data_IF_654186140686
#
_entry.id   IF_654186140686
#
_cell.length_a   1.000
_cell.length_b   1.000
_cell.length_c   1.000
_cell.angle_alpha   90.00
_cell.angle_beta   90.00
_cell.angle_gamma   90.00
#
_symmetry.space_group_name_H-M   'P 1'
#
loop_
_entity.id
_entity.type
_entity.pdbx_description
1 polymer ?
#
# COMPACT_ATOMS: atom_id res chain seq x y z
N UNK A 1 -11.61 -4.78 47.08
CA UNK A 1 -12.33 -5.55 46.54
C UNK A 1 -11.25 -6.89 46.44
N UNK A 2 -12.00 -7.51 47.41
CA UNK A 2 -10.32 -8.86 47.51
C UNK A 2 -11.35 -10.06 46.59
N UNK A 3 -11.17 -10.98 45.86
CA UNK A 3 -10.90 -11.85 44.98
C UNK A 3 -10.99 -12.83 45.46
N UNK A 4 -12.35 -13.40 45.93
CA UNK A 4 -12.11 -14.80 46.64
C UNK A 4 -11.99 -16.28 46.13
N UNK A 5 -12.69 -16.24 44.87
CA UNK A 5 -12.27 -17.65 43.97
C UNK A 5 -11.95 -17.09 42.66
N UNK A 6 -10.91 -18.31 42.46
CA UNK A 6 -10.73 -18.63 40.48
C UNK A 6 -11.45 -19.61 40.08
N UNK A 7 -12.45 -19.49 39.90
CA UNK A 7 -13.46 -20.71 38.83
C UNK A 7 -12.08 -21.07 37.64
N UNK A 8 -12.28 -22.49 37.17
CA UNK A 8 -11.71 -22.80 36.49
C UNK A 8 -12.50 -22.76 35.21
N UNK A 9 -12.22 -22.05 34.04
CA UNK A 9 -13.26 -21.39 33.25
C UNK A 9 -12.85 -23.16 31.94
N UNK A 10 -14.25 -23.58 32.02
CA UNK A 10 -14.25 -25.16 30.88
C UNK A 10 -14.28 -24.59 30.07
N UNK A 11 -13.09 -25.46 29.42
CA UNK A 11 -12.63 -25.07 27.60
C UNK A 11 -14.57 -25.37 27.12
N UNK A 12 -14.97 -24.13 26.52
CA UNK A 12 -15.93 -24.51 25.69
C UNK A 12 -15.52 -25.10 24.83
N UNK A 13 -16.83 -26.02 24.25
CA UNK A 13 -16.76 -26.59 22.19
C UNK A 13 -16.91 -25.41 21.31
N UNK A 14 -15.90 -25.01 20.51
CA UNK A 14 -15.76 -23.78 19.88
C UNK A 14 -17.04 -24.07 18.95
N UNK A 15 -18.19 -23.53 18.56
CA UNK A 15 -19.03 -23.53 17.31
C UNK A 15 -18.74 -22.97 16.19
N UNK A 16 -19.60 -22.97 15.24
CA UNK A 16 -19.27 -22.92 13.80
C UNK A 16 -19.35 -21.33 13.88
N UNK A 17 -20.14 -20.32 14.14
CA UNK A 17 -20.42 -18.98 14.34
C UNK A 17 -19.08 -18.27 15.35
N UNK A 18 -17.95 -18.63 15.82
CA UNK A 18 -16.91 -18.76 16.82
C UNK A 18 -15.90 -18.42 15.31
N UNK A 19 -15.60 -19.15 13.56
CA UNK A 19 -14.21 -19.03 13.17
C UNK A 19 -14.63 -17.90 13.08
N UNK A 20 -14.64 -16.52 12.89
CA UNK A 20 -13.63 -15.40 12.80
C UNK A 20 -13.34 -15.21 14.09
N UNK A 21 -13.11 -15.96 15.29
CA UNK A 21 -12.94 -15.48 16.39
C UNK A 21 -11.57 -16.43 16.69
N UNK A 22 -11.80 -17.33 15.99
CA UNK A 22 -10.91 -18.36 15.81
C UNK A 22 -9.58 -17.83 14.70
N UNK A 23 -9.54 -17.83 14.08
CA UNK A 23 -8.99 -17.00 13.40
C UNK A 23 -8.31 -15.79 13.60
N UNK A 24 -8.72 -14.87 14.44
CA UNK A 24 -8.56 -13.52 14.53
C UNK A 24 -7.45 -14.07 15.70
N UNK A 25 -7.60 -15.00 16.63
CA UNK A 25 -7.26 -15.21 17.82
C UNK A 25 -5.72 -16.35 17.22
N UNK A 26 -5.67 -16.66 16.30
CA UNK A 26 -4.44 -17.64 15.76
C UNK A 26 -3.58 -16.57 15.19
N UNK A 27 -4.21 -15.24 14.31
CA UNK A 27 -3.64 -14.08 13.82
C UNK A 27 -2.50 -13.53 14.75
N UNK A 28 -3.36 -13.51 16.03
CA UNK A 28 -2.87 -12.67 16.93
C UNK A 28 -1.75 -13.34 17.86
N UNK A 29 -1.81 -14.83 17.67
CA UNK A 29 -1.13 -15.71 18.56
C UNK A 29 0.36 -15.86 17.21
N UNK A 30 0.33 -15.78 15.96
CA UNK A 30 1.15 -15.46 15.03
C UNK A 30 2.03 -14.17 14.94
N UNK A 31 0.89 -13.11 15.37
CA UNK A 31 1.97 -11.79 14.88
C UNK A 31 2.38 -11.64 16.47
N UNK A 32 1.97 -11.80 17.66
CA UNK A 32 3.27 -12.11 18.78
C UNK A 32 4.23 -12.96 18.71
N UNK A 33 4.21 -14.13 17.93
CA UNK A 33 4.82 -15.05 17.83
C UNK A 33 6.07 -14.17 16.52
N UNK A 34 5.70 -13.51 15.91
CA UNK A 34 6.78 -12.40 15.07
C UNK A 34 7.70 -11.64 15.81
N UNK A 35 6.75 -11.08 16.68
CA UNK A 35 7.28 -9.55 17.83
C UNK A 35 8.40 -10.20 18.69
N UNK A 36 8.02 -11.81 18.84
CA UNK A 36 9.36 -12.42 19.77
C UNK A 36 10.95 -12.71 18.85
N UNK A 37 10.93 -12.26 17.20
CA UNK A 37 12.08 -12.64 16.82
C UNK A 37 12.89 -11.84 17.12
N UNK A 38 13.96 -11.88 17.37
CA UNK A 38 15.63 -11.31 17.72
C UNK A 38 15.73 -10.26 17.28
N UNK A 39 15.42 -9.49 15.75
CA UNK A 39 15.04 -8.11 15.45
C UNK A 39 13.69 -7.59 14.78
N UNK A 40 13.68 -6.93 16.00
CA UNK A 40 12.29 -6.25 15.51
C UNK A 40 11.70 -6.14 13.97
N UNK A 41 12.65 -5.11 13.20
CA UNK A 41 12.47 -5.14 11.93
C UNK A 41 12.27 -6.49 11.29
N UNK A 42 12.73 -7.58 11.48
CA UNK A 42 12.40 -8.58 10.71
C UNK A 42 11.13 -9.08 10.80
N UNK A 43 10.26 -8.64 12.25
CA UNK A 43 9.15 -9.52 12.70
C UNK A 43 8.27 -7.96 12.33
N UNK A 44 8.69 -6.91 11.92
CA UNK A 44 7.42 -5.83 11.40
C UNK A 44 7.32 -6.07 9.83
N UNK A 45 8.59 -6.19 9.07
CA UNK A 45 8.25 -6.41 7.75
C UNK A 45 7.31 -8.36 7.49
N UNK A 46 8.31 -9.19 8.57
CA UNK A 46 6.84 -10.54 7.85
C UNK A 46 5.71 -9.92 8.95
N UNK A 47 5.16 -9.25 9.35
CA UNK A 47 3.97 -8.93 9.47
C UNK A 47 3.11 -8.10 8.60
N UNK A 48 3.71 -7.46 7.84
CA UNK A 48 3.38 -6.31 6.88
C UNK A 48 3.26 -7.30 6.15
N UNK A 49 4.24 -8.48 5.83
CA UNK A 49 4.21 -8.89 4.08
C UNK A 49 3.03 -10.07 4.32
N UNK A 50 3.25 -10.95 4.98
CA UNK A 50 2.84 -12.31 5.14
C UNK A 50 0.97 -11.71 6.19
N UNK A 51 1.30 -10.99 6.63
CA UNK A 51 -0.62 -10.51 7.38
C UNK A 51 -0.86 -9.30 7.40
N UNK A 52 -0.10 -8.92 6.56
CA UNK A 52 -0.77 -6.97 6.19
C UNK A 52 -0.99 -5.94 7.78
N UNK A 53 -0.02 -6.08 8.31
CA UNK A 53 0.00 -6.01 9.95
C UNK A 53 1.09 -4.35 9.72
N UNK A 54 1.31 -3.40 8.70
CA UNK A 54 1.72 -2.48 7.67
C UNK A 54 1.77 -1.43 9.14
N UNK A 55 1.08 -1.37 10.15
CA UNK A 55 0.87 -0.81 11.29
C UNK A 55 1.97 -0.38 12.01
N UNK A 56 2.97 -1.67 12.49
CA UNK A 56 3.70 -1.90 13.54
C UNK A 56 4.60 -1.41 12.74
N UNK A 57 4.68 -1.16 11.16
CA UNK A 57 6.51 -0.59 10.53
C UNK A 57 6.67 0.97 11.48
N UNK A 58 8.07 0.84 11.71
CA UNK A 58 8.43 2.28 11.87
C UNK A 58 7.88 3.39 10.80
N UNK A 59 7.38 4.40 11.86
CA UNK A 59 6.68 5.95 10.96
C UNK A 59 8.12 6.49 9.84
N UNK A 60 9.75 6.39 10.24
CA UNK A 60 9.98 6.68 9.13
C UNK A 60 10.54 5.62 7.94
N UNK A 61 10.25 4.08 8.30
CA UNK A 61 10.02 3.70 7.15
C UNK A 61 8.63 3.65 7.02
N UNK A 62 7.67 4.10 7.04
CA UNK A 62 6.86 3.99 6.22
C UNK A 62 6.61 5.18 5.43
N UNK A 63 7.11 6.31 5.53
CA UNK A 63 7.35 7.92 5.26
C UNK A 63 8.65 7.62 3.61
N UNK A 64 9.68 6.52 3.83
CA UNK A 64 10.65 6.49 2.73
C UNK A 64 10.09 6.00 2.05
N UNK A 65 8.80 4.96 1.81
CA UNK A 65 8.34 4.30 1.44
C UNK A 65 7.17 5.03 0.34
N UNK A 66 6.56 5.64 1.43
CA UNK A 66 5.38 6.22 0.56
C UNK A 66 5.98 7.44 -0.26
N UNK A 67 7.51 8.23 -0.12
CA UNK A 67 8.23 9.15 -0.98
C UNK A 67 8.15 8.62 -2.08
N UNK A 68 8.56 7.29 -2.50
CA UNK A 68 8.96 6.40 -3.46
C UNK A 68 7.63 6.06 -4.10
N UNK A 69 6.54 6.20 -3.62
CA UNK A 69 4.97 5.59 -3.65
C UNK A 69 5.33 3.99 -3.68
N UNK A 70 6.40 3.37 -3.06
CA UNK A 70 6.23 2.00 -2.72
C UNK A 70 5.45 1.29 -1.47
N UNK A 71 4.54 2.19 -0.65
CA UNK A 71 3.92 1.65 0.55
C UNK A 71 2.47 0.57 0.17
N UNK A 72 2.93 0.38 -0.78
CA UNK A 72 1.89 -0.30 -1.58
C UNK A 72 2.60 -1.63 -1.73
N UNK A 73 3.70 -1.88 -1.63
CA UNK A 73 4.54 -3.13 -1.67
C UNK A 73 4.72 -3.70 -0.09
N UNK A 74 4.64 -2.56 0.57
CA UNK A 74 4.73 -3.54 2.59
C UNK A 74 3.23 -3.94 2.28
N UNK A 75 2.11 -3.64 1.59
CA UNK A 75 0.74 -4.10 2.14
C UNK A 75 0.48 -5.50 1.29
N UNK A 76 -0.60 -6.34 1.62
CA UNK A 76 -0.50 -7.42 1.00
C UNK A 76 -1.54 -6.84 -0.46
N UNK A 77 -1.16 -7.13 -1.70
CA UNK A 77 -1.22 -7.06 -2.77
C UNK A 77 -1.88 -8.41 -3.74
N UNK A 78 -2.39 -8.46 -4.89
CA UNK A 78 -3.00 -9.61 -5.67
C UNK A 78 -1.63 -10.19 -5.65
N UNK A 79 -0.69 -9.49 -6.01
CA UNK A 79 1.03 -10.52 -6.33
C UNK A 79 1.77 -11.20 -5.31
N UNK A 80 0.91 -10.42 -4.08
CA UNK A 80 1.62 -11.61 -2.90
C UNK A 80 0.30 -12.73 -3.09
N UNK A 81 -0.60 -12.52 -3.20
CA UNK A 81 -1.35 -13.71 -3.05
C UNK A 81 -1.48 -14.70 -4.03
N UNK A 82 -1.16 -14.26 -5.34
CA UNK A 82 -0.63 -14.74 -6.41
C UNK A 82 1.00 -15.64 -6.57
N UNK A 83 1.74 -15.20 -5.73
CA UNK A 83 2.88 -15.88 -5.33
C UNK A 83 2.64 -16.97 -4.88
N UNK A 84 2.25 -16.79 -3.17
CA UNK A 84 1.33 -17.73 -2.51
C UNK A 84 0.54 -18.77 -2.91
N UNK A 85 0.08 -18.62 -4.03
CA UNK A 85 -0.95 -19.82 -4.46
C UNK A 85 0.18 -20.48 -5.42
N UNK A 86 1.31 -20.09 -6.19
CA UNK A 86 2.20 -20.51 -7.23
C UNK A 86 3.40 -21.36 -6.16
N UNK A 87 3.52 -21.19 -5.01
CA UNK A 87 4.59 -21.68 -3.78
C UNK A 87 3.36 -22.95 -3.78
N UNK A 88 2.30 -22.73 -3.30
CA UNK A 88 1.52 -23.81 -2.75
C UNK A 88 1.56 -25.02 -3.86
N UNK A 89 1.20 -24.52 -5.00
CA UNK A 89 0.82 -25.30 -6.48
C UNK A 89 2.51 -26.34 -6.73
N UNK A 90 3.08 -25.53 -6.67
CA UNK A 90 4.34 -26.51 -6.84
C UNK A 90 5.17 -27.28 -5.70
N UNK A 91 4.60 -26.98 -4.51
CA UNK A 91 4.76 -27.75 -3.20
C UNK A 91 4.01 -28.35 -3.41
N UNK A 92 2.80 -29.10 -3.40
CA UNK A 92 1.46 -30.12 -3.30
C UNK A 92 2.20 -31.07 -5.13
N UNK A 93 2.71 -29.98 -6.61
CA UNK A 93 3.29 -31.21 -7.14
C UNK A 93 4.12 -31.42 -6.50
N UNK A 94 5.44 -31.34 -6.01
CA UNK A 94 6.54 -32.21 -5.52
C UNK A 94 6.18 -33.38 -4.65
N UNK A 95 4.56 -33.08 -3.57
CA UNK A 95 4.04 -33.99 -2.91
C UNK A 95 3.68 -35.09 -3.55
N UNK A 96 3.36 -35.01 -5.11
CA UNK A 96 2.51 -35.52 -5.96
C UNK A 96 1.17 -36.05 -5.81
N UNK A 97 0.54 -34.50 -5.29
CA UNK A 97 -0.92 -34.41 -5.28
C UNK A 97 -1.79 -33.98 -6.32
N UNK A 98 -2.83 -34.28 -6.79
CA UNK A 98 -2.96 -34.50 -7.93
C UNK A 98 -3.54 -33.28 -7.81
N UNK A 99 -4.24 -32.87 -9.87
CA UNK A 99 -4.53 -30.94 -9.59
C UNK A 99 -6.07 -31.09 -8.82
N UNK A 100 -6.63 -31.39 -8.89
CA UNK A 100 -7.65 -31.72 -7.91
C UNK A 100 -7.62 -31.59 -6.88
N UNK A 101 -6.83 -32.62 -5.93
CA UNK A 101 -6.67 -32.15 -4.08
C UNK A 101 -5.68 -30.72 -3.92
N UNK A 102 -5.10 -30.69 -5.00
CA UNK A 102 -4.50 -29.10 -5.29
C UNK A 102 -5.42 -28.19 -5.26
N UNK A 103 -6.24 -27.92 -5.81
CA UNK A 103 -7.33 -27.22 -6.01
C UNK A 103 -8.67 -27.09 -4.49
N UNK A 104 -8.94 -28.27 -4.29
CA UNK A 104 -9.78 -28.62 -3.21
C UNK A 104 -8.86 -27.84 -1.94
N UNK A 105 -7.67 -28.02 -1.78
CA UNK A 105 -6.85 -27.58 -0.87
C UNK A 105 -6.81 -26.12 -0.99
N UNK A 106 -6.67 -25.36 -1.93
CA UNK A 106 -6.86 -23.94 -2.10
C UNK A 106 -7.98 -23.58 -1.73
N UNK A 107 -8.87 -24.00 -2.32
CA UNK A 107 -10.53 -23.74 -1.67
C UNK A 107 -10.41 -23.32 -0.52
N UNK A 108 -10.25 -24.16 0.50
CA UNK A 108 -10.02 -24.14 1.81
C UNK A 108 -8.94 -22.76 2.24
N UNK A 109 -8.10 -23.14 1.81
CA UNK A 109 -6.93 -22.58 2.30
C UNK A 109 -6.68 -20.86 2.24
N UNK A 110 -7.07 -20.33 0.65
CA UNK A 110 -7.51 -19.17 0.79
C UNK A 110 -8.37 -18.19 1.40
N UNK A 111 -9.69 -18.80 1.70
CA UNK A 111 -10.41 -17.97 3.14
C UNK A 111 -9.38 -17.42 3.56
N UNK A 112 -9.15 -18.64 4.62
CA UNK A 112 -8.30 -19.13 5.62
C UNK A 112 -7.16 -17.68 5.48
N UNK A 113 -6.08 -17.69 4.81
CA UNK A 113 -5.50 -16.85 4.42
C UNK A 113 -5.84 -15.40 4.42
N UNK A 114 -7.39 -15.25 3.68
CA UNK A 114 -7.90 -13.76 3.47
C UNK A 114 -7.92 -13.42 4.72
N UNK A 115 -8.55 -14.66 5.91
CA UNK A 115 -9.01 -13.89 7.09
C UNK A 115 -7.97 -13.69 8.27
N UNK A 116 -7.01 -14.38 8.21
CA UNK A 116 -5.73 -14.52 8.78
C UNK A 116 -4.94 -13.32 8.09
N UNK A 117 -5.08 -12.93 7.37
CA UNK A 117 -4.54 -11.22 6.68
C UNK A 117 -4.95 -10.28 7.28
N UNK A 118 -6.11 -10.12 7.62
CA UNK A 118 -6.80 -9.13 8.57
C UNK A 118 -8.57 -9.10 7.00
N UNK A 119 -8.35 -9.48 6.26
CA UNK A 119 -9.65 -9.26 5.47
C UNK A 119 -9.86 -7.52 4.66
N UNK A 120 -8.35 -7.09 4.92
CA UNK A 120 -8.59 -5.87 3.57
C UNK A 120 -8.75 -5.81 2.38
N UNK A 121 -9.68 -4.74 2.29
CA UNK A 121 -10.08 -4.77 0.34
C UNK A 121 -9.07 -5.49 -0.46
N UNK A 122 -8.04 -5.09 -0.56
CA UNK A 122 -6.65 -5.44 -1.48
C UNK A 122 -7.00 -6.90 -1.67
N UNK A 123 -7.26 -7.47 -0.27
CA UNK A 123 -6.64 -9.06 0.32
C UNK A 123 -7.97 -9.79 -0.26
N UNK A 124 -8.98 -9.20 0.10
CA UNK A 124 -10.54 -9.82 -0.25
C UNK A 124 -10.82 -9.92 -1.65
N UNK A 125 -10.04 -8.86 -2.63
CA UNK A 125 -10.38 -8.98 -3.81
C UNK A 125 -9.28 -9.89 -4.44
N UNK A 126 -8.55 -9.90 -4.23
CA UNK A 126 -6.80 -10.97 -4.45
C UNK A 126 -7.10 -12.55 -4.32
N UNK A 127 -7.82 -12.50 -3.19
CA UNK A 127 -8.34 -13.79 -2.98
C UNK A 127 -9.12 -14.50 -2.98
N UNK A 128 -10.51 -13.47 -3.84
CA UNK A 128 -11.38 -13.83 -4.25
C UNK A 128 -11.93 -14.05 -5.45
N UNK A 129 -10.80 -13.36 -6.39
CA UNK A 129 -10.28 -13.64 -8.07
C UNK A 129 -9.65 -14.38 -8.32
N UNK A 130 -9.39 -15.19 -6.82
CA UNK A 130 -8.36 -16.55 -7.44
C UNK A 130 -9.14 -17.75 -6.97
N UNK A 131 -10.32 -17.45 -6.32
CA UNK A 131 -11.24 -18.63 -5.37
C UNK A 131 -12.14 -18.86 -6.19
N UNK A 132 -12.81 -18.20 -7.03
CA UNK A 132 -14.45 -17.82 -7.71
C UNK A 132 -13.94 -18.81 -9.16
N UNK A 133 -12.53 -18.66 -9.44
CA UNK A 133 -12.67 -19.27 -10.63
C UNK A 133 -12.32 -20.78 -10.63
N UNK A 134 -11.90 -20.94 -9.09
CA UNK A 134 -11.39 -22.56 -8.78
C UNK A 134 -12.79 -22.94 -8.66
N UNK A 135 -13.86 -22.79 -8.38
CA UNK A 135 -15.05 -23.24 -7.61
C UNK A 135 -15.84 -23.03 -8.91
N UNK A 136 -15.87 -22.37 -10.04
CA UNK A 136 -16.24 -22.18 -10.88
C UNK A 136 -16.18 -23.54 -11.86
N UNK A 137 -14.64 -23.63 -11.99
CA UNK A 137 -14.06 -25.33 -12.67
C UNK A 137 -14.97 -26.58 -11.76
N UNK A 138 -15.19 -26.10 -10.86
CA UNK A 138 -16.05 -27.87 -10.07
C UNK A 138 -16.81 -27.62 -10.22
N UNK A 139 -17.95 -26.38 -10.33
CA UNK A 139 -19.59 -26.83 -10.29
C UNK A 139 -19.51 -26.40 -12.35
N UNK A 140 -18.81 -27.05 -13.06
CA UNK A 140 -18.93 -26.51 -14.48
C UNK A 140 -19.07 -25.25 -14.95
N UNK A 141 -18.92 -24.14 -14.11
CA UNK A 141 -19.25 -22.91 -14.60
C UNK A 141 -18.12 -21.98 -15.15
N UNK A 142 -17.87 -21.80 -16.67
CA UNK A 142 -16.92 -20.94 -16.93
C UNK A 142 -17.13 -19.36 -16.68
N UNK A 143 -15.87 -19.04 -15.69
CA UNK A 143 -15.72 -17.81 -14.81
C UNK A 143 -14.56 -17.23 -15.95
N UNK A 144 -14.56 -15.73 -16.47
CA UNK A 144 -13.82 -15.49 -17.24
C UNK A 144 -13.06 -14.48 -15.53
N UNK A 145 -12.30 -14.07 -15.83
CA UNK A 145 -11.28 -13.03 -15.26
C UNK A 145 -12.26 -11.70 -14.80
N UNK A 146 -13.05 -11.34 -15.96
CA UNK A 146 -13.85 -10.22 -16.05
C UNK A 146 -15.24 -10.62 -14.61
N UNK A 147 -15.83 -12.32 -14.82
CA UNK A 147 -16.51 -12.59 -14.44
C UNK A 147 -15.88 -12.18 -12.97
N UNK A 148 -15.32 -12.81 -12.67
CA UNK A 148 -14.78 -12.93 -11.14
C UNK A 148 -14.39 -11.72 -10.84
N UNK A 149 -13.76 -10.83 -11.06
CA UNK A 149 -13.50 -9.08 -10.72
C UNK A 149 -14.95 -8.43 -10.34
N UNK A 150 -16.14 -9.01 -11.28
CA UNK A 150 -17.32 -8.19 -11.32
C UNK A 150 -18.12 -8.94 -9.90
N UNK A 151 -18.12 -10.49 -9.90
CA UNK A 151 -18.46 -11.06 -8.63
C UNK A 151 -17.91 -10.99 -7.60
N UNK A 152 -16.38 -10.40 -7.40
CA UNK A 152 -15.52 -10.33 -6.32
C UNK A 152 -16.13 -8.70 -5.93
N UNK A 153 -16.36 -7.48 -6.80
CA UNK A 153 -16.86 -6.38 -6.50
C UNK A 153 -18.29 -6.29 -6.08
N UNK A 154 -19.54 -6.98 -6.76
CA UNK A 154 -20.70 -7.25 -6.44
C UNK A 154 -20.63 -7.70 -4.63
N UNK A 155 -19.85 -8.59 -4.38
CA UNK A 155 -19.84 -9.54 -2.91
C UNK A 155 -19.30 -8.52 -1.83
N UNK A 156 -17.71 -8.06 -2.13
CA UNK A 156 -17.58 -6.84 -1.70
C UNK A 156 -18.71 -5.55 -1.00
N UNK A 157 -19.10 -5.11 -1.91
CA UNK A 157 -19.92 -3.93 -1.78
C UNK A 157 -21.39 -4.19 -1.52
N UNK A 158 -21.67 -5.64 -1.05
CA UNK A 158 -22.64 -6.49 -0.72
C UNK A 158 -22.65 -6.56 0.92
N UNK A 159 -21.29 -7.06 1.28
CA UNK A 159 -20.84 -6.85 2.47
C UNK A 159 -20.61 -5.97 3.25
N UNK A 160 -20.00 -4.57 2.74
CA UNK A 160 -20.21 -3.45 3.72
C UNK A 160 -20.07 -2.53 2.11
N UNK A 161 -20.93 -1.99 1.99
CA UNK A 161 -21.25 -0.93 0.75
C UNK A 161 -20.52 0.56 1.23
N UNK A 162 -20.39 0.65 2.44
CA UNK A 162 -19.01 1.72 2.68
C UNK A 162 -17.47 1.78 2.36
N UNK A 163 -17.10 0.27 1.80
CA UNK A 163 -15.83 0.75 0.98
C UNK A 163 -15.74 1.15 -0.44
N UNK A 164 -16.74 1.92 -0.83
CA UNK A 164 -16.57 2.60 -2.46
C UNK A 164 -15.65 3.88 -2.09
N UNK A 165 -16.08 4.77 -0.86
CA UNK A 165 -15.29 5.41 -0.67
C UNK A 165 -14.30 5.26 0.07
N UNK A 166 -13.38 4.07 0.35
CA UNK A 166 -12.19 4.06 0.76
C UNK A 166 -10.71 3.69 -0.25
N UNK A 167 -9.93 4.90 -0.23
CA UNK A 167 -8.81 5.14 -1.32
C UNK A 167 -8.57 3.44 -1.53
N UNK A 168 -8.21 2.90 -1.06
CA UNK A 168 -7.57 1.08 -0.77
C UNK A 168 -8.74 0.52 -1.71
N UNK A 169 -9.89 0.65 -1.66
CA UNK A 169 -10.62 -0.23 -2.68
C UNK A 169 -11.09 0.48 -4.04
N UNK A 170 -11.23 2.02 -4.11
CA UNK A 170 -11.01 2.40 -5.54
C UNK A 170 -9.57 2.42 -6.34
N UNK A 171 -8.80 2.51 -5.65
CA UNK A 171 -6.64 2.17 -6.02
C UNK A 171 -7.31 0.28 -6.55
N UNK A 172 -7.76 -0.22 -5.81
CA UNK A 172 -7.30 -1.92 -5.83
C UNK A 172 -7.88 -2.28 -7.33
N UNK A 173 -9.36 -1.64 -7.16
CA UNK A 173 -10.71 -2.59 -8.16
C UNK A 173 -10.26 -1.82 -9.76
N UNK A 174 -10.01 -0.32 -9.47
CA UNK A 174 -9.92 0.48 -10.78
C UNK A 174 -8.37 0.27 -11.46
N UNK A 175 -7.73 -0.15 -10.98
CA UNK A 175 -5.86 -0.93 -11.44
C UNK A 175 -6.10 -2.23 -11.98
N UNK A 176 -6.84 -3.13 -11.09
CA UNK A 176 -7.19 -4.08 -11.47
C UNK A 176 -7.84 -4.73 -12.53
N UNK A 177 -9.00 -3.47 -12.77
CA UNK A 177 -10.01 -3.84 -13.90
C UNK A 177 -9.31 -3.53 -15.01
N UNK A 178 -8.44 -2.22 -15.12
CA UNK A 178 -7.58 -1.34 -15.81
C UNK A 178 -6.62 -2.80 -17.00
N UNK A 179 -5.76 -3.07 -15.79
CA UNK A 179 -4.88 -4.55 -16.07
C UNK A 179 -5.75 -5.30 -16.87
N UNK A 180 -6.47 -5.90 -16.45
CA UNK A 180 -7.82 -6.92 -17.33
C UNK A 180 -8.20 -6.61 -18.58
N UNK A 181 -8.40 -5.22 -18.61
CA UNK A 181 -9.06 -4.41 -19.96
C UNK A 181 -8.02 -4.45 -21.07
N UNK A 182 -6.36 -3.64 -20.23
CA UNK A 182 -5.23 -3.10 -20.85
C UNK A 182 -4.91 -4.12 -22.35
N UNK A 183 -4.93 -4.21 -23.44
CA UNK A 183 -4.57 -5.05 -24.19
C UNK A 183 -2.75 -5.20 -24.49
N UNK A 184 -2.56 -6.31 -24.00
CA UNK A 184 -1.25 -6.80 -23.86
C UNK A 184 -0.55 -6.47 -25.30
N UNK A 185 -1.33 -6.85 -26.30
CA UNK A 185 -0.89 -6.88 -27.87
C UNK A 185 -0.04 -5.19 -27.95
N UNK A 186 -0.83 -4.30 -27.31
CA UNK A 186 -0.30 -2.62 -27.42
C UNK A 186 0.98 -2.63 -26.84
N UNK A 187 1.60 -3.18 -26.72
CA UNK A 187 2.86 -3.19 -26.13
C UNK A 187 4.31 -4.16 -26.78
N UNK A 188 3.67 -4.52 -27.81
CA UNK A 188 4.02 -6.07 -28.70
C UNK A 188 5.48 -4.94 -29.29
N UNK A 189 5.77 -4.20 -29.57
CA UNK A 189 6.50 -2.91 -29.96
C UNK A 189 7.41 -2.86 -29.31
N UNK A 190 7.35 -2.79 -27.82
CA UNK A 190 8.33 -3.16 -27.03
C UNK A 190 9.43 -4.28 -27.11
N UNK A 191 10.21 -4.27 -27.19
CA UNK A 191 10.90 -5.56 -27.25
C UNK A 191 12.17 -6.12 -26.09
N UNK A 192 12.40 -5.32 -25.07
CA UNK A 192 12.74 -5.55 -23.72
C UNK A 192 11.40 -5.47 -22.96
N UNK A 193 11.32 -7.13 -21.64
CA UNK A 193 10.53 -6.79 -20.81
C UNK A 193 10.26 -6.09 -19.73
N UNK A 194 11.47 -5.30 -18.91
CA UNK A 194 12.26 -4.16 -18.46
C UNK A 194 11.01 -3.12 -19.15
N UNK A 195 11.31 -2.75 -20.43
CA UNK A 195 10.41 -1.70 -21.37
C UNK A 195 9.39 -1.89 -21.10
N UNK A 196 8.76 -3.29 -21.72
CA UNK A 196 6.95 -3.67 -21.01
C UNK A 196 6.43 -3.70 -19.36
N UNK A 197 7.39 -3.76 -18.79
CA UNK A 197 7.00 -3.27 -17.18
C UNK A 197 6.87 -1.82 -16.64
N UNK A 198 8.46 -0.95 -17.36
CA UNK A 198 7.92 0.44 -17.55
C UNK A 198 6.99 1.17 -17.85
N UNK A 199 6.33 0.29 -19.17
CA UNK A 199 5.14 1.14 -19.53
C UNK A 199 3.92 0.56 -18.59
N UNK A 200 3.54 -0.54 -18.22
CA UNK A 200 2.69 -1.06 -17.88
C UNK A 200 2.23 -0.33 -16.73
N UNK A 201 3.60 -0.10 -15.72
CA UNK A 201 3.92 0.81 -14.30
C UNK A 201 3.64 2.34 -14.53
N UNK A 202 4.47 2.88 -15.56
CA UNK A 202 3.47 4.20 -15.89
C UNK A 202 2.24 4.16 -16.26
N UNK A 203 1.19 3.57 -16.82
CA UNK A 203 0.15 3.03 -17.17
C UNK A 203 -0.53 3.40 -15.82
N UNK A 204 -0.36 2.63 -15.02
CA UNK A 204 -0.71 2.34 -13.41
C UNK A 204 -0.72 3.37 -13.00
N UNK A 205 0.54 3.94 -12.95
CA UNK A 205 0.86 5.64 -11.78
C UNK A 205 -0.69 6.39 -12.73
N UNK A 206 -1.13 6.59 -14.25
CA UNK A 206 -1.43 7.99 -14.48
C UNK A 206 -3.20 7.39 -14.40
N UNK A 207 -3.53 5.68 -13.96
CA UNK A 207 -4.85 5.88 -13.41
C UNK A 207 -4.67 5.88 -12.36
N UNK A 208 -3.94 6.36 -11.30
CA UNK A 208 -3.92 6.01 -9.44
C UNK A 208 -3.58 7.52 -9.30
N UNK A 209 -3.60 8.62 -10.47
CA UNK A 209 -3.07 10.18 -9.79
C UNK A 209 -4.50 10.61 -9.96
N UNK A 210 -6.08 10.22 -10.48
CA UNK A 210 -6.57 10.88 -9.99
C UNK A 210 -7.22 10.54 -8.84
N UNK A 211 -7.28 9.46 -7.98
CA UNK A 211 -7.67 9.12 -6.42
C UNK A 211 -6.33 9.57 -5.86
N UNK A 212 -5.07 9.63 -6.04
CA UNK A 212 -3.94 10.13 -5.55
C UNK A 212 -3.93 11.37 -5.22
N UNK A 213 -4.40 12.08 -6.11
CA UNK A 213 -4.75 14.08 -6.06
C UNK A 213 -5.51 14.37 -5.30
N UNK A 214 -6.76 13.48 -5.86
CA UNK A 214 -8.06 14.00 -4.83
C UNK A 214 -8.12 13.88 -3.17
N UNK A 215 -7.25 12.39 -2.76
CA UNK A 215 -7.37 11.84 -1.28
C UNK A 215 -6.05 12.59 -0.80
N UNK A 216 -5.03 12.39 -1.31
CA UNK A 216 -3.54 12.84 -0.70
C UNK A 216 -2.90 13.78 -1.01
N UNK A 217 -3.51 14.63 -1.97
CA UNK A 217 -3.43 16.18 -2.55
C UNK A 217 -1.74 15.53 -3.12
N UNK A 218 -1.25 14.50 -3.53
CA UNK A 218 0.68 14.39 -4.01
C UNK A 218 0.21 12.95 -4.55
N UNK A 219 1.68 12.45 -5.49
CA UNK A 219 1.85 11.50 -6.02
C UNK A 219 3.49 11.54 -5.92
N UNK A 220 4.15 10.25 -5.92
CA UNK A 220 5.35 10.12 -6.39
C UNK A 220 5.77 9.49 -8.11
N UNK A 221 6.17 10.19 -8.75
CA UNK A 221 6.32 9.94 -10.04
C UNK A 221 7.65 8.38 -10.14
N UNK A 222 8.45 8.93 -9.04
CA UNK A 222 9.23 7.65 -8.61
C UNK A 222 8.65 6.03 -8.57
N UNK A 223 7.31 6.10 -8.69
CA UNK A 223 6.98 4.92 -8.22
C UNK A 223 6.81 4.04 -9.66
N UNK A 224 6.64 4.55 -10.75
CA UNK A 224 7.11 3.99 -12.06
C UNK A 224 8.45 3.17 -12.05
N UNK A 225 9.60 3.84 -11.51
CA UNK A 225 10.73 3.02 -11.59
C UNK A 225 11.03 1.80 -10.55
N UNK A 226 10.91 2.82 -9.11
CA UNK A 226 10.54 2.26 -7.70
C UNK A 226 9.92 0.54 -8.51
N UNK A 227 8.48 1.12 -8.63
CA UNK A 227 7.64 -0.64 -8.62
C UNK A 227 8.12 -1.54 -9.10
N UNK A 228 8.62 -1.30 -10.73
CA UNK A 228 9.40 -2.11 -11.67
C UNK A 228 10.92 -2.77 -10.42
N UNK A 229 11.64 -2.20 -10.29
CA UNK A 229 12.49 -2.22 -9.36
C UNK A 229 12.41 -3.53 -8.23
N UNK A 230 11.59 -3.19 -7.10
CA UNK A 230 11.44 -3.31 -5.89
C UNK A 230 10.63 -4.44 -5.82
N UNK A 231 9.34 -4.43 -6.92
CA UNK A 231 8.71 -5.45 -6.32
C UNK A 231 9.11 -6.77 -6.93
N UNK A 232 10.31 -7.09 -7.94
CA UNK A 232 10.97 -8.18 -7.86
C UNK A 232 11.88 -8.58 -6.82
N UNK A 233 12.36 -7.76 -6.14
CA UNK A 233 13.38 -7.91 -4.79
C UNK A 233 12.03 -8.13 -3.76
N UNK A 234 11.23 -7.80 -3.48
CA UNK A 234 10.13 -7.97 -2.51
C UNK A 234 9.71 -9.08 -2.38
N UNK A 235 8.67 -9.48 -4.07
CA UNK A 235 8.05 -10.92 -4.00
C UNK A 235 8.82 -11.87 -4.27
N UNK A 236 10.25 -11.58 -5.13
CA UNK A 236 10.95 -12.96 -5.58
C UNK A 236 12.01 -13.31 -4.85
N UNK A 237 12.39 -12.14 -3.56
CA UNK A 237 13.24 -12.05 -2.73
C UNK A 237 13.25 -12.00 -1.15
N UNK A 238 12.69 -11.19 -0.74
CA UNK A 238 12.17 -10.80 0.29
C UNK A 238 10.97 -11.87 1.04
N UNK A 239 9.62 -11.74 0.39
CA UNK A 239 8.80 -12.85 0.89
C UNK A 239 8.66 -14.24 0.89
N UNK A 240 10.08 -14.68 -0.16
CA UNK A 240 10.28 -16.15 0.40
C UNK A 240 10.85 -16.54 1.41
N UNK A 241 12.17 -15.41 1.54
CA UNK A 241 13.02 -15.37 2.82
C UNK A 241 12.16 -15.74 4.14
N UNK A 242 11.13 -14.48 3.92
CA UNK A 242 10.38 -14.20 5.49
C UNK A 242 9.33 -15.24 5.90
N UNK A 243 8.62 -16.19 4.68
CA UNK A 243 8.04 -17.26 4.71
C UNK A 243 8.94 -18.34 5.18
N UNK A 244 10.04 -18.67 4.57
CA UNK A 244 11.12 -19.90 5.46
C UNK A 244 11.29 -19.01 6.90
N UNK A 245 11.28 -18.14 6.96
CA UNK A 245 11.44 -17.58 8.41
C UNK A 245 10.78 -18.14 9.14
N UNK A 246 9.73 -18.17 9.00
CA UNK A 246 8.16 -17.82 9.51
C UNK A 246 7.87 -19.83 9.98
N UNK A 247 8.58 -20.59 8.67
CA UNK A 247 8.38 -22.03 9.08
C UNK A 247 9.59 -22.31 9.93
N UNK A 248 11.03 -21.64 9.91
CA UNK A 248 11.62 -22.29 10.64
C UNK A 248 11.49 -21.58 12.31
N UNK A 249 10.66 -20.60 12.23
CA UNK A 249 10.70 -19.85 13.66
C UNK A 249 9.72 -20.68 14.89
N UNK A 250 8.94 -21.62 13.88
CA UNK A 250 8.24 -22.77 14.99
C UNK A 250 9.02 -23.84 15.54
N UNK A 251 10.33 -23.89 14.60
CA UNK A 251 10.63 -25.33 15.27
C UNK A 251 11.99 -24.85 16.19
N UNK A 252 12.84 -23.30 15.28
CA UNK A 252 13.97 -23.25 15.71
C UNK A 252 14.28 -21.74 16.79
N UNK A 253 13.16 -21.67 17.23
CA UNK A 253 12.74 -19.85 17.63
C UNK A 253 14.35 -19.14 18.32
N UNK A 254 14.42 -20.47 19.39
CA UNK A 254 15.26 -19.65 20.53
C UNK A 254 16.56 -20.81 19.82
N UNK A 255 16.87 -21.02 19.18
CA UNK A 255 18.08 -21.72 18.80
C UNK A 255 19.20 -20.63 18.02
N UNK A 256 20.47 -20.68 18.23
CA UNK A 256 21.57 -19.47 17.55
C UNK A 256 21.27 -19.94 16.64
N UNK A 257 21.21 -20.74 15.51
CA UNK A 257 20.87 -20.26 14.07
C UNK A 257 20.11 -19.62 13.96
N UNK A 258 18.99 -19.46 13.98
CA UNK A 258 17.77 -18.68 13.66
C UNK A 258 18.37 -17.74 14.21
N UNK A 259 18.70 -17.47 15.10
CA UNK A 259 19.41 -15.88 15.46
C UNK A 259 19.98 -15.22 14.42
N UNK A 260 21.35 -15.99 14.19
CA UNK A 260 21.79 -15.77 13.16
C UNK A 260 20.72 -15.32 11.52
N UNK A 261 20.31 -16.41 10.66
CA UNK A 261 19.50 -16.29 10.20
C UNK A 261 18.57 -14.84 9.93
N UNK A 262 17.88 -14.91 11.55
CA UNK A 262 17.06 -13.28 11.38
C UNK A 262 18.14 -12.31 11.19
N UNK A 263 19.23 -12.23 11.85
CA UNK A 263 20.28 -10.93 11.72
C UNK A 263 20.84 -10.79 10.34
N UNK A 264 20.95 -11.80 9.30
CA UNK A 264 21.13 -12.01 8.04
C UNK A 264 20.13 -11.46 7.20
N UNK A 265 18.93 -11.53 7.58
CA UNK A 265 17.73 -10.71 6.82
C UNK A 265 17.72 -9.18 7.22
N UNK A 266 17.82 -8.91 8.91
CA UNK A 266 17.92 -7.85 9.36
C UNK A 266 18.58 -6.85 8.95
N UNK A 267 20.08 -7.24 7.89
CA UNK A 267 21.01 -6.75 7.34
C UNK A 267 20.75 -6.34 5.83
N UNK A 268 19.98 -7.42 5.45
CA UNK A 268 19.44 -6.85 4.07
C UNK A 268 18.35 -6.25 3.70
N UNK A 269 17.42 -6.16 5.12
CA UNK A 269 16.49 -5.26 5.06
C UNK A 269 16.78 -3.85 5.59
N UNK A 270 17.89 -3.67 6.03
CA UNK A 270 18.06 -1.91 7.07
C UNK A 270 19.07 -1.70 5.43
N UNK A 271 19.30 -2.80 4.91
CA UNK A 271 20.61 -2.36 3.55
C UNK A 271 19.48 -1.19 2.58
N UNK A 272 18.07 -2.08 2.63
CA UNK A 272 16.95 -1.76 1.81
C UNK A 272 16.71 -0.59 2.47
N UNK A 273 16.46 0.09 3.24
CA UNK A 273 16.09 0.91 3.67
C UNK A 273 17.13 2.21 3.98
N UNK A 274 18.10 1.84 4.20
CA UNK A 274 19.38 2.94 3.90
C UNK A 274 19.94 3.57 2.14
N UNK A 275 19.57 2.23 1.64
CA UNK A 275 19.29 2.38 0.25
C UNK A 275 18.05 3.24 0.13
N UNK A 276 16.77 3.17 0.31
CA UNK A 276 15.77 3.59 -0.56
C UNK A 276 15.83 5.35 0.26
N UNK A 277 16.42 5.94 2.13
CA UNK A 277 16.81 6.44 2.24
C UNK A 277 17.83 7.62 1.70
N UNK A 278 18.56 7.35 1.04
CA UNK A 278 19.78 7.86 0.07
C UNK A 278 18.74 8.38 -1.22
N UNK A 279 18.23 7.40 -1.44
CA UNK A 279 17.37 7.83 -2.66
C UNK A 279 16.66 8.90 -2.43
N UNK A 280 15.63 9.30 -1.39
CA UNK A 280 15.02 10.14 -0.80
C UNK A 280 15.73 11.55 -0.24
N UNK A 281 17.01 11.33 0.32
CA UNK A 281 17.80 12.48 0.08
C UNK A 281 18.43 13.14 -0.86
N UNK A 282 18.37 12.46 -2.66
CA UNK A 282 18.53 13.18 -3.18
C UNK A 282 17.81 14.10 -3.94
N UNK A 283 16.93 13.91 -3.56
CA UNK A 283 15.55 14.86 -3.86
C UNK A 283 14.29 14.88 -3.75
N UNK A 284 13.00 15.52 -4.19
CA UNK A 284 12.31 15.14 -3.91
C UNK A 284 11.31 14.37 -5.44
N UNK A 285 10.39 13.28 -4.72
CA UNK A 285 10.11 12.38 -6.04
C UNK A 285 8.39 13.28 -5.80
N UNK A 286 8.27 13.63 -5.07
CA UNK A 286 6.55 14.24 -4.94
C UNK A 286 5.84 15.26 -5.67
N UNK A 287 5.18 15.06 -6.02
CA UNK A 287 3.98 16.04 -7.09
C UNK A 287 3.49 16.29 -6.19
N UNK A 288 3.26 17.36 -5.82
CA UNK A 288 1.96 18.52 -4.80
C UNK A 288 1.14 18.64 -6.02
N UNK A 289 -0.40 18.32 -6.15
CA UNK A 289 -1.19 18.32 -7.04
C UNK A 289 -2.45 19.60 -6.32
N UNK A 290 -2.37 19.58 -5.07
CA UNK A 290 -3.78 20.24 -3.94
C UNK A 290 -5.05 19.28 -4.57
N UNK A 291 -6.14 19.76 -4.23
CA UNK A 291 -7.53 18.90 -4.65
C UNK A 291 -8.26 19.67 -5.71
N UNK A 292 -7.75 18.20 -6.50
CA UNK A 292 -8.14 18.90 -7.95
C UNK A 292 -9.99 18.53 -8.01
N UNK A 293 -10.49 20.20 -8.95
CA UNK A 293 -11.98 19.66 -9.07
C UNK A 293 -12.20 18.44 -10.10
N UNK A 294 -13.38 18.18 -10.11
CA UNK A 294 -13.70 17.18 -10.30
C UNK A 294 -13.58 17.00 -11.83
N UNK A 295 -14.10 18.51 -12.53
CA UNK A 295 -13.72 18.81 -13.82
C UNK A 295 -12.36 17.96 -14.60
N UNK A 296 -11.11 18.73 -13.57
CA UNK A 296 -9.78 18.14 -14.34
C UNK A 296 -9.87 17.09 -14.02
N UNK A 297 -10.16 15.94 -12.89
CA UNK A 297 -10.06 14.57 -13.10
C UNK A 297 -10.82 13.99 -14.52
N UNK A 298 -12.21 14.39 -14.55
CA UNK A 298 -13.29 13.61 -15.68
C UNK A 298 -11.99 14.43 -16.94
N UNK A 299 -11.91 15.14 -16.98
CA UNK A 299 -10.73 15.51 -18.46
C UNK A 299 -9.83 14.80 -18.55
N UNK A 300 -8.76 14.39 -17.40
CA UNK A 300 -8.02 13.88 -17.41
C UNK A 300 -8.00 12.47 -17.93
N UNK A 301 -9.23 11.83 -17.38
CA UNK A 301 -9.26 10.33 -16.90
C UNK A 301 -10.15 10.01 -19.06
N UNK A 302 -10.71 11.29 -18.75
CA UNK A 302 -11.34 11.16 -20.73
C UNK A 302 -10.15 11.13 -21.52
N UNK A 303 -8.80 12.42 -21.69
CA UNK A 303 -7.68 11.95 -22.13
C UNK A 303 -6.98 10.33 -22.21
N UNK A 304 -6.71 10.12 -21.12
CA UNK A 304 -6.28 8.58 -20.85
C UNK A 304 -7.27 7.62 -21.98
N UNK A 305 -8.56 7.97 -21.21
CA UNK A 305 -8.96 6.62 -22.56
C UNK A 305 -8.60 6.69 -24.07
N UNK A 306 -8.97 7.97 -24.38
CA UNK A 306 -8.21 8.38 -26.06
C UNK A 306 -6.84 7.82 -26.58
N UNK A 307 -6.32 8.43 -25.23
CA UNK A 307 -4.84 7.82 -25.42
C UNK A 307 -4.64 6.25 -25.89
N UNK A 308 -5.45 5.39 -24.93
CA UNK A 308 -5.53 4.16 -25.22
C UNK A 308 -6.23 3.84 -26.61
N UNK A 309 -7.47 4.27 -26.88
CA UNK A 309 -7.81 3.86 -28.11
C UNK A 309 -6.58 4.54 -29.25
N UNK A 310 -6.52 5.32 -29.16
CA UNK A 310 -5.64 5.65 -30.45
C UNK A 310 -4.28 4.75 -30.22
N UNK A 311 -3.41 4.46 -29.24
CA UNK A 311 -2.37 3.52 -29.41
C UNK A 311 -2.99 2.44 -29.86
N UNK A 312 -4.05 1.51 -29.67
CA UNK A 312 -4.70 0.16 -30.33
C UNK A 312 -5.14 0.58 -31.78
N UNK A 313 -5.66 1.52 -32.19
CA UNK A 313 -6.09 2.19 -33.81
C UNK A 313 -4.33 2.65 -34.77
N UNK A 314 -2.80 2.70 -33.93
CA UNK A 314 -2.30 3.36 -34.33
C UNK A 314 -2.34 4.40 -35.30
N UNK A 315 -3.12 5.50 -34.54
CA UNK A 315 -3.93 6.68 -35.22
C UNK A 315 -3.14 7.76 -34.25
N UNK A 316 -3.08 8.97 -34.83
CA UNK A 316 -2.56 10.00 -33.83
C UNK A 316 -2.07 9.78 -32.37
N UNK A 317 -1.17 8.93 -32.38
CA UNK A 317 -0.86 8.55 -30.64
C UNK A 317 0.68 9.58 -30.38
N UNK A 318 1.09 10.22 -31.20
CA UNK A 318 1.73 11.75 -30.81
C UNK A 318 0.62 12.58 -30.46
N UNK A 319 0.01 13.34 -30.95
CA UNK A 319 -1.29 14.32 -30.70
C UNK A 319 -2.16 13.57 -29.36
N UNK A 320 -2.29 12.36 -29.09
CA UNK A 320 -3.05 11.83 -27.82
C UNK A 320 -2.13 11.77 -27.05
N UNK A 321 -0.78 11.83 -27.10
CA UNK A 321 -0.02 11.86 -26.08
C UNK A 321 0.17 13.82 -25.60
N UNK A 322 0.42 13.83 -26.27
CA UNK A 322 0.11 15.68 -26.30
C UNK A 322 -0.69 16.16 -25.23
N UNK A 323 -2.30 15.82 -25.38
CA UNK A 323 -3.44 16.11 -24.84
C UNK A 323 -3.09 15.60 -23.49
N UNK A 324 -3.04 14.05 -23.00
CA UNK A 324 -2.88 13.58 -21.79
C UNK A 324 -1.47 14.64 -21.22
N UNK A 325 -0.54 14.93 -21.99
CA UNK A 325 0.46 15.52 -21.15
C UNK A 325 -0.22 16.85 -20.78
N UNK A 326 -0.88 17.67 -21.61
CA UNK A 326 -1.97 18.84 -21.60
C UNK A 326 -2.71 18.63 -20.78
N UNK A 327 -3.53 17.60 -20.11
CA UNK A 327 -4.55 17.31 -19.32
C UNK A 327 -4.32 17.16 -17.48
N UNK A 328 -2.90 16.75 -17.65
CA UNK A 328 -2.19 15.81 -16.74
C UNK A 328 -1.37 17.29 -15.97
N UNK A 329 -0.69 18.31 -17.04
CA UNK A 329 -1.12 20.00 -16.47
C UNK A 329 -1.66 20.58 -15.59
N UNK A 330 -2.99 20.24 -16.41
CA UNK A 330 -4.12 20.88 -16.17
C UNK A 330 -4.42 20.55 -14.46
N UNK A 331 -4.55 18.89 -14.63
CA UNK A 331 -4.54 18.62 -13.10
C UNK A 331 -3.65 18.83 -12.18
N UNK A 332 -2.37 19.05 -12.37
CA UNK A 332 -1.22 19.27 -11.62
C UNK A 332 -1.26 20.71 -10.85
N UNK A 333 -1.84 22.01 -11.66
CA UNK A 333 -2.41 23.28 -11.99
C UNK A 333 -3.60 23.18 -11.35
N UNK A 334 -4.47 22.83 -10.78
CA UNK A 334 -5.51 22.43 -11.15
C UNK A 334 -6.46 23.58 -9.97
N UNK A 335 -5.70 23.58 -8.79
CA UNK A 335 -5.69 24.79 -8.33
C UNK A 335 -5.22 26.26 -7.84
N UNK A 336 -4.59 26.62 -9.24
CA UNK A 336 -3.80 28.06 -9.66
C UNK A 336 -5.06 28.23 -10.41
N UNK A 337 -5.86 27.16 -11.11
CA UNK A 337 -7.92 28.00 -11.39
C UNK A 337 -8.60 28.05 -10.87
N UNK A 338 -8.32 28.12 -9.59
CA UNK A 338 -9.29 28.79 -8.19
C UNK A 338 -9.45 29.89 -8.16
N UNK A 339 -11.10 31.06 -8.69
CA UNK A 339 -11.37 32.12 -8.84
C UNK A 339 -11.35 32.28 -6.82
N UNK A 340 -11.95 31.41 -6.52
CA UNK A 340 -12.13 31.91 -4.93
C UNK A 340 -10.96 32.08 -3.96
N UNK A 341 -11.25 33.24 -3.20
CA UNK A 341 -10.60 33.70 -2.38
C UNK A 341 -10.87 32.84 -1.17
N UNK A 342 -9.59 32.01 -0.21
CA UNK A 342 -10.41 31.29 0.86
C UNK A 342 -9.62 31.68 2.14
N UNK A 343 -10.37 31.97 3.27
CA UNK A 343 -9.71 32.26 4.77
C UNK A 343 -10.15 30.93 4.89
N UNK A 344 -9.05 30.19 5.84
CA UNK A 344 -8.91 29.14 6.77
C UNK A 344 -8.39 29.48 8.14
N UNK A 345 -9.31 29.39 8.94
CA UNK A 345 -9.19 29.97 10.57
C UNK A 345 -8.80 28.26 11.19
N UNK A 346 -7.16 28.62 11.47
CA UNK A 346 -6.34 27.16 11.94
C UNK A 346 -7.00 27.15 13.41
N UNK A 347 -7.47 26.26 14.15
CA UNK A 347 -7.46 25.76 15.91
C UNK A 347 -6.10 25.67 15.79
N UNK A 348 -5.63 26.18 16.89
CA UNK A 348 -3.72 26.20 16.96
C UNK A 348 -4.03 25.82 18.41
N UNK A 349 -5.01 26.11 19.52
CA UNK A 349 -5.38 26.11 20.98
C UNK A 349 -4.82 27.37 21.56
N UNK A 350 -3.60 28.33 20.94
CA UNK A 350 -3.23 29.77 21.45
C UNK A 350 -3.06 30.52 20.85
N UNK A 351 -4.36 31.37 20.42
CA UNK A 351 -4.26 32.48 19.51
C UNK A 351 -4.91 32.30 18.42
N UNK A 352 -4.99 32.83 17.61
CA UNK A 352 -5.97 33.30 16.03
C UNK A 352 -4.61 32.59 15.19
N UNK A 353 -5.05 31.53 14.38
CA UNK A 353 -3.96 31.51 13.00
C UNK A 353 -4.91 31.78 11.92
N UNK A 354 -4.77 32.38 10.86
CA UNK A 354 -5.75 32.76 9.89
C UNK A 354 -4.82 32.52 8.85
N UNK A 355 -5.20 31.98 7.91
CA UNK A 355 -4.51 31.23 6.46
C UNK A 355 -5.18 32.14 5.62
N UNK A 356 -5.03 33.05 4.73
CA UNK A 356 -5.57 33.60 3.37
C UNK A 356 -5.09 33.12 2.58
N UNK A 357 -5.56 31.87 1.70
CA UNK A 357 -5.20 31.20 0.26
C UNK A 357 -5.99 32.51 -0.95
N UNK A 358 -5.07 33.51 -1.48
CA UNK A 358 -5.12 34.53 -2.22
C UNK A 358 -5.99 33.10 -4.35
N UNK A 359 -6.73 33.81 -4.70
CA UNK A 359 -7.27 33.70 -6.20
C UNK A 359 -6.45 33.67 -7.08
N UNK A 360 -6.50 32.32 -7.77
CA UNK A 360 -5.77 31.79 -8.70
C UNK A 360 -4.44 31.42 -8.22
N UNK A 361 -4.09 30.61 -6.81
CA UNK A 361 -3.19 30.21 -6.37
C UNK A 361 -1.68 31.44 -6.31
N UNK A 362 -2.51 32.65 -6.67
CA UNK A 362 -1.51 33.78 -6.60
C UNK A 362 -0.53 34.39 -5.46
N UNK A 363 -1.02 33.71 -3.71
CA UNK A 363 -0.44 33.94 -2.59
C UNK A 363 -0.88 33.17 -1.54
N UNK A 364 -0.84 32.35 -0.38
CA UNK A 364 -0.97 32.17 0.63
C UNK A 364 -0.19 33.15 1.78
N UNK A 365 -1.21 33.32 2.72
CA UNK A 365 -0.42 34.87 3.70
C UNK A 365 -1.33 34.16 5.04
N UNK A 366 -0.01 33.59 5.97
CA UNK A 366 -0.37 33.17 7.12
C UNK A 366 -0.41 34.63 8.23
N UNK A 367 -1.68 34.33 8.98
CA UNK A 367 -1.11 35.45 9.86
C UNK A 367 -2.10 34.64 11.39
N UNK A 368 -0.03 34.43 11.93
CA UNK A 368 -0.06 33.89 13.23
C UNK A 368 -0.35 34.78 14.39
N UNK A 369 -1.08 34.83 15.06
CA UNK A 369 -1.37 35.54 16.68
C UNK A 369 -1.26 35.24 17.79
N UNK A 370 -0.37 33.71 17.65
CA UNK A 370 0.05 32.60 18.60
C UNK A 370 1.52 33.30 18.91
N UNK A 371 1.08 33.92 20.75
CA UNK A 371 2.27 34.22 21.55
C UNK A 371 2.85 32.85 21.83
N UNK A 372 4.35 33.07 21.80
CA UNK A 372 5.57 32.15 22.85
C UNK A 372 5.03 31.52 23.85
N UNK A 373 4.74 30.43 23.74
CA UNK A 373 4.48 29.55 25.10
C UNK A 373 6.07 30.01 26.33
N UNK A 374 5.70 31.15 27.26
CA UNK A 374 6.86 31.45 28.22
C UNK A 374 6.03 30.32 28.98
N UNK A 375 6.77 28.92 29.03
CA UNK A 375 6.57 28.28 30.05
C UNK A 375 7.62 28.41 30.98
N UNK A 376 6.81 28.48 31.96
CA UNK A 376 7.85 28.85 33.50
C UNK A 376 9.40 28.14 33.54
N UNK A 377 10.44 28.53 32.81
CA UNK A 377 10.99 27.98 32.88
C UNK A 377 11.94 27.74 33.95
N UNK A 378 12.23 26.28 34.70
CA UNK A 378 12.47 26.05 36.14
C UNK A 378 14.14 26.95 36.40
N UNK A 379 14.38 27.32 37.29
CA UNK A 379 15.36 28.21 37.63
C UNK A 379 16.62 27.58 37.13
N UNK A 380 16.96 26.56 36.42
CA UNK A 380 18.16 25.60 35.93
C UNK A 380 18.12 25.42 34.85
N UNK A 381 16.92 25.83 33.84
CA UNK A 381 16.86 25.98 32.78
C UNK A 381 17.24 27.21 32.03
N UNK A 382 17.33 28.30 33.06
CA UNK A 382 17.58 30.11 32.26
C UNK A 382 19.18 29.84 32.16
N UNK A 383 19.67 29.83 30.76
CA UNK A 383 21.00 29.66 30.27
C UNK A 383 21.17 31.38 31.04
N UNK A 384 22.15 31.73 31.84
CA UNK A 384 23.21 32.86 32.07
C UNK A 384 23.37 33.50 30.88
N UNK A 385 22.87 34.41 30.60
CA UNK A 385 23.59 35.52 29.53
C UNK A 385 25.02 35.81 29.75
N UNK A 386 25.81 35.16 29.21
CA UNK A 386 27.37 35.78 28.82
C UNK A 386 27.79 36.77 27.81
N UNK A 387 27.26 38.14 28.76
CA UNK A 387 28.09 38.71 27.89
C UNK A 387 29.07 38.52 26.99
N UNK A 388 29.54 38.51 25.68
CA UNK A 388 30.23 38.81 24.89
C UNK A 388 30.88 39.87 24.28
N UNK A 389 31.64 40.76 24.90
CA UNK A 389 32.05 42.15 24.45
C UNK A 389 32.22 41.92 23.17
N UNK A 390 31.88 42.09 22.27
CA UNK A 390 32.88 41.78 20.52
C UNK A 390 33.24 43.18 20.46
N UNK A 391 34.61 43.43 20.30
CA UNK A 391 35.52 44.07 20.20
C UNK A 391 35.48 44.29 18.43
N UNK A 392 34.99 45.62 18.32
CA UNK A 392 34.55 46.32 16.59
C UNK A 392 35.99 46.65 16.56
N UNK A 393 36.90 46.45 15.53
CA UNK A 393 38.07 46.96 15.28
C UNK A 393 37.78 46.79 13.22
#
# INVERSE_FOLDING_TARGET
>A
MKINKFEKVEKKKIAIWQIPKIVDLLRKKLLLHIESYPIDKVGEFTGALLFGNSNQLEETTRLNFSKLGLIHLLSISGVHVQYLVTVFRRLFRRFKLSKELTDEALLLMLPLYGALAGGQTSIFRAVSMRWLPILGEKIKLQCSSLDAWSLTLIISLWLKPTQIFSVGFQLSYLLTLFLLLFPLNLIDFLKHDVMKSLFISSMMLLMSIPILAYHFYEFSWATVIATSLFTFIFIYGLLPILLALLIASIFWLNQPFFQFLVEIVGILISWIESFLQKINSIGSFMITTGRPKFIFIFLFFSCILIFIMQLEKRKHRFLSLVTLCVSLGCLIFSTRFDSSLKVVVLDVGQGDSILIKDRFGKGAYLIDTGGALTFEKKKWAKKKKIRVLRKIN
#
